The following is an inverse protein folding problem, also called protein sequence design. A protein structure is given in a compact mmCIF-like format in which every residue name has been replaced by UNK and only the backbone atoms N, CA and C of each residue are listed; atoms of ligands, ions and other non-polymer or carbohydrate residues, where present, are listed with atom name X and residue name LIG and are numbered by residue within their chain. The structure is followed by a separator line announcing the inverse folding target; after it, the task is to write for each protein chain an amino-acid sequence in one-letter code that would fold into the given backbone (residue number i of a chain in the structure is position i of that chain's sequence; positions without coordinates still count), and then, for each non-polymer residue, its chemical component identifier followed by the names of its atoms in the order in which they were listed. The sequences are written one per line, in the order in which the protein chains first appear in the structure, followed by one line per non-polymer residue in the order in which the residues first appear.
data_IF_738864221714
#
_entry.id   IF_738864221714
#
_cell.length_a   1.000
_cell.length_b   1.000
_cell.length_c   1.000
_cell.angle_alpha   90.00
_cell.angle_beta   90.00
_cell.angle_gamma   90.00
#
_symmetry.space_group_name_H-M   'P 1'
#
loop_
_entity.id
_entity.type
_entity.pdbx_description
1 polymer ?
#
# COMPACT_ATOMS: atom_id res chain seq x y z
N UNK A 1 -75.30 21.87 15.26
CA UNK A 1 -76.31 21.35 16.16
C UNK A 1 -75.52 19.88 16.93
N UNK A 2 -75.01 20.56 17.91
CA UNK A 2 -74.59 19.49 18.93
C UNK A 2 -73.28 19.85 19.95
N UNK A 3 -73.89 20.76 21.13
CA UNK A 3 -73.61 20.77 22.51
C UNK A 3 -72.00 21.01 22.48
N UNK A 4 -71.90 21.78 23.40
CA UNK A 4 -70.55 22.14 24.48
C UNK A 4 -71.15 21.84 25.59
N UNK A 5 -70.59 20.54 26.40
CA UNK A 5 -70.74 20.57 27.75
C UNK A 5 -69.59 20.78 28.41
N UNK A 6 -69.54 21.77 29.34
CA UNK A 6 -68.27 22.42 30.26
C UNK A 6 -68.41 21.42 31.72
N UNK A 7 -67.17 20.86 31.75
CA UNK A 7 -66.45 20.05 33.31
C UNK A 7 -66.12 21.18 34.21
N UNK A 8 -66.44 21.24 35.18
CA UNK A 8 -65.60 21.63 36.46
C UNK A 8 -63.93 21.74 36.50
N UNK A 9 -63.20 22.55 36.66
CA UNK A 9 -61.90 22.75 37.25
C UNK A 9 -62.12 21.93 39.11
N UNK A 10 -60.79 20.68 38.91
CA UNK A 10 -60.33 19.84 39.67
C UNK A 10 -59.04 20.30 40.36
N UNK A 11 -59.34 20.71 41.55
CA UNK A 11 -57.86 21.40 42.49
C UNK A 11 -57.05 20.08 43.11
N UNK A 12 -55.97 19.78 42.38
CA UNK A 12 -55.15 19.37 43.50
C UNK A 12 -53.59 19.31 42.53
N UNK A 13 -52.74 20.50 42.93
CA UNK A 13 -51.74 20.37 42.79
C UNK A 13 -50.71 19.61 43.14
N UNK A 14 -49.17 19.38 43.15
CA UNK A 14 -48.25 19.02 43.17
C UNK A 14 -47.58 18.12 42.00
N UNK A 15 -47.25 18.44 41.08
CA UNK A 15 -46.09 17.86 40.37
C UNK A 15 -44.69 17.62 40.16
N UNK A 16 -43.97 17.21 40.75
CA UNK A 16 -43.04 16.63 41.43
C UNK A 16 -42.00 16.97 40.38
N UNK A 17 -40.90 18.07 40.32
CA UNK A 17 -39.83 18.56 39.79
C UNK A 17 -38.50 17.21 39.90
N UNK A 18 -38.58 16.70 40.34
CA UNK A 18 -38.18 14.89 39.96
C UNK A 18 -37.83 14.63 38.28
N UNK A 19 -39.45 14.74 37.70
CA UNK A 19 -39.41 14.10 36.67
C UNK A 19 -39.01 14.74 35.62
N UNK A 20 -38.96 16.16 35.65
CA UNK A 20 -38.04 16.96 34.07
C UNK A 20 -36.50 16.97 34.36
N UNK A 21 -35.65 16.47 35.77
CA UNK A 21 -34.66 16.57 35.64
C UNK A 21 -34.11 14.71 35.24
N UNK A 22 -34.80 13.87 35.29
CA UNK A 22 -34.98 12.62 34.31
C UNK A 22 -34.96 12.86 33.14
N UNK A 23 -35.52 13.68 32.40
CA UNK A 23 -35.77 13.15 31.16
C UNK A 23 -34.48 14.33 30.11
N UNK A 24 -34.19 14.98 31.22
CA UNK A 24 -32.52 16.07 30.68
C UNK A 24 -31.86 15.13 30.63
N UNK A 25 -31.42 14.40 32.01
CA UNK A 25 -30.20 13.07 31.99
C UNK A 25 -30.40 12.26 30.91
N UNK A 26 -31.36 11.72 30.43
CA UNK A 26 -31.82 10.46 29.54
C UNK A 26 -31.41 11.34 28.87
N UNK A 27 -31.74 12.75 27.52
CA UNK A 27 -31.37 13.17 26.19
C UNK A 27 -30.12 13.45 26.50
N UNK A 28 -29.36 13.90 27.54
CA UNK A 28 -27.88 13.92 27.82
C UNK A 28 -26.79 13.17 27.54
N UNK A 29 -27.57 12.17 28.01
CA UNK A 29 -26.46 10.36 27.79
C UNK A 29 -26.59 9.87 26.13
N UNK A 30 -27.89 10.18 25.88
CA UNK A 30 -28.36 9.85 24.17
C UNK A 30 -27.44 10.14 23.53
N UNK A 31 -27.26 11.87 23.82
CA UNK A 31 -26.70 12.81 22.88
C UNK A 31 -25.10 12.25 23.13
N UNK A 32 -24.18 11.77 24.30
CA UNK A 32 -23.32 11.63 24.30
C UNK A 32 -22.57 10.19 23.82
N UNK A 33 -23.94 9.12 24.05
CA UNK A 33 -23.49 8.09 23.48
C UNK A 33 -23.83 7.88 22.05
N UNK A 34 -24.38 8.98 21.19
CA UNK A 34 -24.51 9.48 19.48
C UNK A 34 -23.77 9.74 19.29
N UNK A 35 -22.92 10.19 20.21
CA UNK A 35 -21.59 11.19 19.85
C UNK A 35 -20.53 10.32 19.93
N UNK A 36 -20.63 9.27 20.88
CA UNK A 36 -19.27 8.69 21.19
C UNK A 36 -19.55 7.19 19.87
N UNK A 37 -20.41 6.91 19.20
CA UNK A 37 -20.65 6.49 18.11
C UNK A 37 -20.69 6.86 16.63
N UNK A 38 -20.51 8.36 16.29
CA UNK A 38 -20.16 8.83 15.84
C UNK A 38 -18.85 8.99 15.55
N UNK A 39 -18.19 8.72 16.86
CA UNK A 39 -16.45 8.83 16.32
C UNK A 39 -15.73 7.08 16.44
N UNK A 40 -16.62 6.54 15.34
CA UNK A 40 -16.38 5.43 14.86
C UNK A 40 -15.00 6.10 13.42
N UNK A 41 -14.23 5.74 14.09
CA UNK A 41 -13.05 6.73 13.20
C UNK A 41 -12.84 6.17 11.84
N UNK A 42 -13.59 6.44 10.95
CA UNK A 42 -13.40 5.94 9.57
C UNK A 42 -12.23 6.24 8.93
N UNK A 43 -12.04 4.68 9.48
CA UNK A 43 -10.64 3.93 8.52
C UNK A 43 -10.15 4.89 7.31
N UNK A 44 -9.52 5.85 6.81
CA UNK A 44 -8.82 6.19 5.46
C UNK A 44 -8.20 4.69 4.81
N UNK A 45 -9.22 5.01 3.90
CA UNK A 45 -8.75 4.07 2.31
C UNK A 45 -7.78 4.41 1.49
N UNK A 46 -6.75 3.18 1.63
CA UNK A 46 -5.66 3.34 0.49
C UNK A 46 -5.74 2.47 -0.20
N UNK A 47 -5.71 2.84 -1.78
CA UNK A 47 -5.73 2.03 -3.11
C UNK A 47 -4.54 1.72 -3.27
N UNK A 48 -4.03 0.62 -3.45
CA UNK A 48 -2.58 0.13 -3.95
C UNK A 48 -2.48 0.07 -5.62
N UNK A 49 -1.98 1.21 -6.26
CA UNK A 49 -2.50 1.08 -8.02
C UNK A 49 -1.63 -0.49 -8.55
N UNK A 50 -1.74 -1.78 -8.04
CA UNK A 50 -1.18 -2.90 -8.56
C UNK A 50 -1.81 -4.13 -9.33
N UNK A 51 -1.73 -4.65 -9.79
CA UNK A 51 -2.43 -5.84 -10.17
C UNK A 51 -1.60 -7.04 -9.93
N UNK A 52 -0.20 -7.51 -9.35
CA UNK A 52 0.58 -7.97 -8.47
C UNK A 52 -0.01 -8.60 -7.17
N UNK A 53 -0.38 -10.34 -7.12
CA UNK A 53 -0.50 -10.48 -5.87
C UNK A 53 0.24 -10.84 -4.60
N UNK A 54 1.90 -11.05 -5.34
CA UNK A 54 2.67 -10.61 -4.34
C UNK A 54 3.23 -9.63 -3.54
N UNK A 55 3.37 -8.76 -4.38
CA UNK A 55 3.23 -7.01 -3.60
C UNK A 55 2.48 -6.80 -2.93
N UNK A 56 0.89 -7.05 -3.01
CA UNK A 56 -0.40 -6.42 -2.51
C UNK A 56 0.33 -7.73 -0.88
N UNK A 57 0.59 -8.51 -0.90
CA UNK A 57 0.69 -9.41 0.21
C UNK A 57 1.42 -8.67 0.89
N UNK A 58 3.24 -8.51 0.34
CA UNK A 58 3.69 -7.58 1.06
C UNK A 58 3.66 -6.28 1.87
N UNK A 59 2.84 -5.26 1.07
CA UNK A 59 2.43 -4.58 1.08
C UNK A 59 1.41 -4.20 2.67
N UNK A 60 0.94 -5.56 2.80
CA UNK A 60 -0.62 -5.52 4.08
C UNK A 60 0.04 -5.95 5.13
N UNK A 61 1.27 -6.38 4.91
CA UNK A 61 2.25 -7.18 5.91
C UNK A 61 2.95 -5.82 6.83
N UNK A 62 3.30 -4.61 5.74
CA UNK A 62 4.10 -3.67 6.22
C UNK A 62 3.61 -2.59 7.09
N UNK A 63 2.31 -2.61 5.98
CA UNK A 63 1.72 -1.29 6.29
C UNK A 63 0.12 -1.53 7.59
N UNK A 64 0.42 -3.41 7.99
CA UNK A 64 -0.80 -3.29 8.90
C UNK A 64 -1.23 -2.92 10.19
N UNK A 65 -0.15 -2.09 11.23
CA UNK A 65 -0.16 -1.32 12.09
C UNK A 65 -1.07 0.15 11.76
N UNK A 66 -1.11 0.25 10.64
CA UNK A 66 -1.93 1.87 10.60
C UNK A 66 -3.14 1.10 10.62
N UNK A 67 -4.01 2.59 11.21
CA UNK A 67 -5.22 2.57 10.97
C UNK A 67 -6.06 2.78 9.75
N UNK A 68 -6.42 1.86 8.15
CA UNK A 68 -6.39 2.07 7.42
C UNK A 68 -6.80 0.89 6.94
N UNK A 69 -7.82 0.79 5.78
CA UNK A 69 -8.39 -0.16 4.90
C UNK A 69 -7.31 -0.33 3.93
N UNK A 70 -6.79 -1.28 3.41
CA UNK A 70 -5.75 -1.45 2.03
C UNK A 70 -6.39 -2.18 0.97
N UNK A 71 -7.11 -1.68 0.17
CA UNK A 71 -7.51 -2.13 -1.61
C UNK A 71 -6.29 -2.52 -2.52
N UNK A 72 -6.01 -3.71 -3.05
CA UNK A 72 -6.33 -2.94 -4.88
C UNK A 72 -7.01 -2.47 -5.23
N UNK A 73 -6.36 -2.13 -6.42
CA UNK A 73 -7.21 -1.82 -7.82
C UNK A 73 -8.47 -2.45 -8.11
N UNK A 74 -8.47 -3.65 -7.81
CA UNK A 74 -9.31 -4.97 -8.49
C UNK A 74 -10.18 -4.74 -7.45
N UNK A 75 -10.26 -4.76 -6.17
CA UNK A 75 -10.77 -4.71 -4.38
C UNK A 75 -11.81 -3.19 -4.68
N UNK A 76 -10.79 -2.19 -5.16
CA UNK A 76 -11.83 -0.99 -5.64
C UNK A 76 -12.22 -0.85 -6.88
N UNK A 77 -12.51 -1.68 -7.40
CA UNK A 77 -13.44 -1.73 -8.68
C UNK A 77 -12.99 -1.21 -9.84
N UNK A 78 -11.88 -1.05 -9.63
CA UNK A 78 -10.77 0.48 -10.52
C UNK A 78 -10.37 -0.16 -11.59
N UNK A 79 -10.56 0.10 -12.62
CA UNK A 79 -10.60 -0.53 -14.18
C UNK A 79 -9.95 0.25 -14.87
N UNK A 80 -8.21 0.46 -15.12
CA UNK A 80 -7.92 1.47 -15.86
C UNK A 80 -6.44 1.21 -16.18
N UNK A 81 -6.28 1.56 -17.98
CA UNK A 81 -5.36 1.53 -18.12
C UNK A 81 -4.36 2.34 -17.67
N UNK A 82 -2.84 2.05 -17.75
CA UNK A 82 -2.30 2.82 -17.41
C UNK A 82 -0.59 3.29 -18.36
N UNK A 83 -0.48 4.00 -18.85
CA UNK A 83 0.75 4.13 -19.52
C UNK A 83 1.95 4.62 -18.62
N UNK A 84 2.84 3.54 -18.53
CA UNK A 84 4.27 3.30 -17.88
C UNK A 84 4.90 3.66 -19.37
N UNK A 85 5.57 5.18 -19.22
CA UNK A 85 6.24 5.27 -20.57
C UNK A 85 7.01 6.57 -19.16
N UNK A 86 7.45 6.75 -18.14
CA UNK A 86 8.25 7.27 -17.49
C UNK A 86 9.99 6.31 -17.84
N UNK A 87 10.76 7.08 -17.74
CA UNK A 87 11.92 6.90 -17.97
C UNK A 87 12.74 6.34 -16.81
N UNK A 88 11.92 6.73 -15.54
CA UNK A 88 12.48 5.95 -14.61
C UNK A 88 11.72 5.63 -13.28
N UNK A 89 12.01 4.81 -12.40
CA UNK A 89 10.99 4.27 -11.23
C UNK A 89 10.23 5.30 -11.08
N UNK A 90 10.47 6.59 -10.50
CA UNK A 90 9.99 7.66 -9.56
C UNK A 90 8.88 8.11 -10.70
N UNK A 91 9.25 7.88 -11.76
CA UNK A 91 7.98 8.41 -13.09
C UNK A 91 7.00 7.58 -12.99
N UNK A 92 7.45 6.54 -13.20
CA UNK A 92 6.22 5.74 -13.48
C UNK A 92 5.39 5.39 -11.72
N UNK A 93 6.15 5.34 -11.13
CA UNK A 93 5.23 5.07 -9.60
C UNK A 93 4.17 6.57 -9.52
N UNK A 94 4.81 7.87 -10.11
CA UNK A 94 4.28 8.93 -10.04
C UNK A 94 2.84 9.09 -11.15
N UNK A 95 3.15 8.45 -12.37
CA UNK A 95 2.10 8.29 -13.28
C UNK A 95 1.37 7.05 -13.14
N UNK A 96 1.14 6.20 -12.02
CA UNK A 96 0.16 5.08 -11.71
C UNK A 96 -0.26 5.82 -10.78
N UNK A 97 0.41 6.67 -9.33
CA UNK A 97 -0.45 6.63 -8.41
C UNK A 97 -1.27 8.12 -8.83
N UNK A 98 -1.12 8.91 -9.94
CA UNK A 98 -1.80 10.15 -9.95
C UNK A 98 -3.09 9.66 -10.97
N UNK A 99 -2.67 8.49 -11.94
CA UNK A 99 -3.65 8.29 -12.79
C UNK A 99 -5.19 7.22 -12.14
N UNK A 100 -4.46 6.30 -11.11
CA UNK A 100 -5.81 5.94 -10.56
C UNK A 100 -6.49 6.63 -9.33
N UNK A 101 -5.29 7.57 -8.82
CA UNK A 101 -5.82 8.83 -8.17
C UNK A 101 -7.31 9.27 -8.29
N UNK A 102 -7.38 9.68 -9.97
CA UNK A 102 -8.20 10.23 -10.76
C UNK A 102 -9.68 9.38 -11.19
N UNK A 103 -9.21 8.43 -10.73
CA UNK A 103 -10.74 7.26 -11.15
C UNK A 103 -10.86 7.11 -9.41
N UNK A 104 -10.63 7.65 -8.05
CA UNK A 104 -11.14 7.52 -6.88
C UNK A 104 -12.29 8.58 -6.54
N UNK A 105 -13.21 8.25 -5.46
CA UNK A 105 -13.78 9.39 -4.89
C UNK A 105 -13.37 10.82 -4.55
N UNK A 106 -11.94 11.05 -4.25
CA UNK A 106 -11.35 12.02 -4.39
C UNK A 106 -10.76 12.06 -2.55
N UNK A 107 -11.75 11.32 -1.93
CA UNK A 107 -10.97 10.79 -0.20
C UNK A 107 -10.14 10.14 -0.21
N UNK A 108 -9.48 9.23 -1.08
CA UNK A 108 -8.76 8.04 -0.79
C UNK A 108 -7.77 8.43 -0.92
N UNK A 109 -6.48 7.76 -0.27
CA UNK A 109 -4.85 8.01 -0.71
C UNK A 109 -5.02 6.56 -1.70
N UNK A 110 -3.86 7.17 -2.51
CA UNK A 110 -3.68 6.47 -3.57
C UNK A 110 -1.66 6.15 -3.57
N UNK A 111 -1.81 5.01 -3.36
CA UNK A 111 0.08 4.40 -4.06
C UNK A 111 -0.10 3.76 -4.89
N UNK A 112 1.17 3.87 -5.53
CA UNK A 112 1.62 2.83 -6.40
C UNK A 112 3.47 2.77 -6.22
N UNK A 113 3.73 1.08 -6.36
CA UNK A 113 5.26 0.95 -6.58
C UNK A 113 5.39 0.69 -8.14
N UNK A 114 6.78 1.21 -8.10
CA UNK A 114 7.51 1.00 -9.41
C UNK A 114 9.02 0.35 -9.04
N UNK A 115 9.18 -0.53 -8.95
CA UNK A 115 10.20 -1.39 -9.30
C UNK A 115 10.90 -2.17 -9.81
N UNK A 116 12.12 -2.45 -9.71
CA UNK A 116 12.69 -3.71 -10.63
C UNK A 116 14.20 -3.86 -9.88
N UNK A 117 15.17 -4.78 -10.71
CA UNK A 117 16.05 -5.09 -10.93
C UNK A 117 17.28 -4.37 -11.58
N UNK A 118 18.74 -3.67 -11.32
CA UNK A 118 19.55 -3.31 -12.11
C UNK A 118 20.91 -3.91 -11.85
N UNK A 119 21.32 -4.61 -13.77
CA UNK A 119 22.55 -5.60 -13.22
C UNK A 119 23.49 -4.26 -13.66
N UNK A 120 24.60 -4.68 -12.74
CA UNK A 120 25.60 -3.34 -13.24
C UNK A 120 26.41 -3.62 -14.46
N UNK A 121 27.08 -4.99 -14.55
CA UNK A 121 27.80 -5.74 -15.56
C UNK A 121 26.53 -5.46 -17.10
N UNK A 122 25.33 -5.19 -16.45
CA UNK A 122 24.73 -5.00 -17.89
C UNK A 122 23.83 -3.84 -18.16
N UNK A 123 25.12 -2.76 -17.42
CA UNK A 123 24.01 -1.32 -17.71
C UNK A 123 22.98 -0.98 -17.28
N UNK A 124 22.59 -1.62 -16.08
CA UNK A 124 21.49 -1.41 -14.86
C UNK A 124 20.10 -2.04 -15.97
N UNK A 125 20.36 -2.79 -16.96
CA UNK A 125 19.41 -3.48 -16.97
C UNK A 125 18.76 -4.80 -16.57
N UNK A 126 17.94 -5.29 -16.44
CA UNK A 126 16.39 -4.65 -16.98
C UNK A 126 15.89 -3.37 -16.65
N UNK A 127 16.85 -2.92 -15.62
CA UNK A 127 16.11 -1.49 -14.89
C UNK A 127 14.11 -1.32 -14.80
N UNK A 128 14.13 -0.17 -15.45
CA UNK A 128 12.57 -0.09 -15.90
C UNK A 128 11.47 -1.05 -16.32
N UNK A 129 12.44 -1.44 -16.96
CA UNK A 129 11.85 -3.30 -17.78
C UNK A 129 12.08 -4.01 -17.91
N UNK A 130 12.01 -4.12 -15.50
CA UNK A 130 12.47 -5.61 -15.18
C UNK A 130 10.86 -6.31 -15.29
N UNK A 131 9.52 -5.61 -15.16
CA UNK A 131 8.76 -6.49 -15.37
C UNK A 131 7.71 -7.26 -16.66
N UNK A 132 7.98 -6.39 -17.56
CA UNK A 132 7.81 -6.31 -19.21
C UNK A 132 9.92 -6.86 -20.17
N UNK A 133 10.78 -6.94 -19.01
CA UNK A 133 11.76 -8.37 -19.56
C UNK A 133 11.90 -9.45 -20.55
N UNK A 134 11.90 -9.49 -21.92
CA UNK A 134 11.84 -10.42 -22.48
C UNK A 134 10.28 -10.59 -22.98
N UNK A 135 9.24 -9.50 -23.15
CA UNK A 135 7.75 -9.65 -22.66
C UNK A 135 6.90 -10.30 -21.87
N UNK A 136 6.02 -9.41 -21.61
CA UNK A 136 5.05 -9.74 -20.30
C UNK A 136 4.69 -11.41 -19.87
N UNK A 137 4.63 -12.06 -21.30
CA UNK A 137 4.27 -13.47 -20.90
C UNK A 137 5.21 -14.03 -20.75
N UNK A 138 6.47 -14.05 -20.28
CA UNK A 138 7.91 -14.43 -20.46
C UNK A 138 8.01 -15.02 -18.58
N UNK A 139 7.92 -16.38 -18.07
CA UNK A 139 8.24 -16.91 -17.06
C UNK A 139 9.68 -15.99 -16.46
N UNK A 140 9.25 -15.86 -15.30
CA UNK A 140 10.49 -15.54 -14.40
C UNK A 140 11.68 -16.51 -14.63
N UNK A 141 11.23 -17.88 -15.04
CA UNK A 141 12.42 -18.86 -14.87
C UNK A 141 13.05 -18.35 -16.41
N UNK A 142 12.65 -18.13 -17.33
CA UNK A 142 13.20 -17.58 -18.49
C UNK A 142 14.28 -16.47 -18.11
N UNK A 143 12.92 -15.62 -17.88
CA UNK A 143 14.28 -14.08 -17.48
C UNK A 143 15.30 -14.33 -16.62
N UNK A 144 15.20 -15.06 -15.50
CA UNK A 144 16.32 -15.15 -14.99
C UNK A 144 17.55 -15.93 -15.43
N UNK A 145 17.45 -17.29 -16.37
CA UNK A 145 17.97 -17.67 -16.73
C UNK A 145 18.88 -17.19 -18.11
N UNK A 146 17.85 -16.42 -18.42
CA UNK A 146 18.66 -15.47 -19.55
C UNK A 146 19.39 -14.33 -18.75
N UNK A 147 19.25 -14.00 -17.80
CA UNK A 147 20.36 -12.61 -16.94
C UNK A 147 21.94 -13.77 -16.71
N UNK A 148 21.39 -14.80 -16.04
CA UNK A 148 22.83 -15.43 -15.49
C UNK A 148 23.70 -15.84 -17.05
N UNK A 149 22.86 -16.67 -18.17
CA UNK A 149 23.74 -16.72 -19.37
C UNK A 149 24.24 -15.26 -20.27
N UNK A 150 24.17 -14.20 -19.58
CA UNK A 150 24.22 -12.54 -20.41
C UNK A 150 25.91 -12.28 -19.39
N UNK A 151 25.40 -12.79 -18.07
CA UNK A 151 26.58 -12.77 -17.42
C UNK A 151 27.98 -13.92 -17.14
N UNK A 152 27.60 -14.59 -18.25
CA UNK A 152 28.91 -15.84 -18.56
C UNK A 152 29.70 -15.41 -18.37
N UNK A 153 31.04 -15.67 -17.96
CA UNK A 153 32.07 -15.27 -17.95
C UNK A 153 32.58 -14.22 -16.92
N UNK A 154 31.61 -13.17 -16.58
CA UNK A 154 31.66 -11.86 -15.58
C UNK A 154 32.14 -12.73 -14.02
N UNK A 155 33.02 -12.47 -13.17
CA UNK A 155 33.67 -12.67 -12.36
C UNK A 155 32.64 -12.06 -11.04
N UNK A 156 32.15 -12.87 -10.21
CA UNK A 156 31.46 -12.75 -9.26
C UNK A 156 31.55 -11.30 -8.38
N UNK A 157 32.57 -10.74 -8.72
CA UNK A 157 33.20 -9.60 -7.88
C UNK A 157 32.19 -8.29 -8.65
N UNK A 158 32.19 -8.46 -9.96
CA UNK A 158 31.50 -7.64 -11.07
C UNK A 158 30.18 -8.07 -11.23
N UNK A 159 29.52 -9.01 -10.52
CA UNK A 159 28.07 -9.36 -10.79
C UNK A 159 27.28 -8.38 -10.03
N UNK A 160 27.33 -7.03 -9.77
CA UNK A 160 26.58 -6.41 -8.48
C UNK A 160 25.50 -6.23 -9.56
N UNK A 161 24.47 -5.86 -8.56
CA UNK A 161 22.79 -5.75 -8.83
C UNK A 161 22.73 -4.86 -7.46
N UNK A 162 21.26 -4.09 -7.55
CA UNK A 162 20.54 -4.13 -7.05
C UNK A 162 19.03 -4.23 -7.36
N UNK A 163 18.14 -4.30 -6.39
CA UNK A 163 16.76 -4.09 -6.52
C UNK A 163 16.25 -2.49 -6.14
N UNK A 164 15.47 -2.34 -6.83
CA UNK A 164 14.85 -0.49 -6.15
C UNK A 164 13.49 -0.80 -6.25
N UNK A 165 12.68 0.18 -5.52
CA UNK A 165 11.12 0.56 -5.10
C UNK A 165 11.23 1.79 -5.24
N UNK A 166 10.53 2.42 -6.05
CA UNK A 166 10.29 4.26 -5.52
C UNK A 166 8.26 3.54 -5.43
N UNK A 167 8.24 3.84 -4.11
CA UNK A 167 6.20 4.13 -3.82
C UNK A 167 6.38 5.68 -3.63
N UNK A 168 4.95 5.68 -4.96
CA UNK A 168 4.87 7.25 -4.88
C UNK A 168 3.38 7.21 -4.25
N UNK A 169 3.16 8.12 -3.75
CA UNK A 169 1.21 8.70 -2.76
C UNK A 169 1.02 9.67 -3.36
N UNK A 170 -0.20 9.72 -3.91
CA UNK A 170 -1.27 10.69 -4.15
C UNK A 170 -2.14 10.67 -3.54
N UNK A 171 -2.03 12.17 -2.35
CA UNK A 171 -3.29 12.31 -1.23
C UNK A 171 -4.31 13.11 -1.73
N UNK A 172 -5.54 13.24 -1.24
CA UNK A 172 -6.62 13.59 -1.51
C UNK A 172 -6.91 15.11 -1.93
N UNK A 173 -5.78 15.82 -0.69
CA UNK A 173 -5.05 17.67 -1.11
C UNK A 173 -4.54 17.46 -2.43
N UNK A 174 -4.21 16.65 -3.25
CA UNK A 174 -3.67 16.90 -4.59
C UNK A 174 -1.92 17.15 -4.28
N UNK A 175 -1.63 16.55 -2.86
CA UNK A 175 -0.28 16.59 -2.69
C UNK A 175 0.61 15.10 -3.80
N UNK A 176 1.71 15.17 -4.23
CA UNK A 176 2.34 14.05 -4.22
C UNK A 176 3.41 14.09 -3.95
N UNK A 177 3.40 12.23 -3.16
CA UNK A 177 5.37 12.18 -2.75
C UNK A 177 5.53 11.13 -3.27
N UNK A 178 7.34 10.87 -2.86
CA UNK A 178 8.07 9.71 -3.36
C UNK A 178 8.90 9.30 -2.11
N UNK A 179 8.77 8.03 -1.98
CA UNK A 179 9.68 7.14 -1.19
C UNK A 179 10.74 6.16 -2.13
N UNK A 180 12.09 6.05 -1.76
CA UNK A 180 12.85 5.05 -2.61
C UNK A 180 13.59 3.78 -1.46
N UNK A 181 13.90 3.28 -1.62
CA UNK A 181 14.30 2.13 -0.76
C UNK A 181 15.03 1.05 -2.06
N UNK A 182 16.46 0.40 -1.85
CA UNK A 182 17.05 -0.19 -2.43
C UNK A 182 17.80 -1.15 -1.58
N UNK A 183 18.06 -2.48 -1.95
CA UNK A 183 18.85 -3.60 -1.21
C UNK A 183 19.60 -3.78 -2.67
N UNK A 184 21.17 -3.86 -1.95
CA UNK A 184 22.53 -4.22 -3.03
C UNK A 184 22.92 -5.71 -2.65
N UNK A 185 23.09 -6.36 -4.11
CA UNK A 185 23.45 -7.75 -3.86
C UNK A 185 23.84 -8.32 -5.33
N UNK A 186 24.03 -9.31 -5.89
CA UNK A 186 24.79 -9.95 -7.09
C UNK A 186 23.58 -10.91 -7.40
N UNK A 187 23.68 -11.00 -8.51
CA UNK A 187 23.33 -12.30 -9.35
C UNK A 187 24.01 -13.18 -9.19
N UNK A 188 23.70 -14.66 -8.61
CA UNK A 188 24.25 -15.87 -8.87
C UNK A 188 24.29 -16.46 -9.78
N UNK A 189 24.82 -17.44 -10.46
CA UNK A 189 25.00 -18.52 -11.11
C UNK A 189 24.35 -19.33 -11.53
N UNK A 190 22.78 -19.55 -10.65
CA UNK A 190 21.91 -20.19 -10.09
C UNK A 190 21.01 -19.34 -9.49
N UNK A 191 19.42 -20.55 -9.84
CA UNK A 191 18.16 -20.11 -8.86
C UNK A 191 18.76 -20.99 -7.60
N UNK A 192 18.07 -20.27 -6.37
CA UNK A 192 18.16 -21.13 -4.98
C UNK A 192 16.87 -20.36 -4.39
N UNK A 193 16.72 -21.11 -3.62
CA UNK A 193 14.83 -20.64 -3.13
C UNK A 193 13.61 -21.21 -3.22
N UNK A 194 12.20 -20.76 -2.57
CA UNK A 194 11.28 -20.86 -3.65
C UNK A 194 10.46 -19.57 -2.85
N UNK A 195 10.68 -19.05 -2.02
CA UNK A 195 10.05 -17.51 -1.04
C UNK A 195 9.96 -16.42 -2.31
N UNK A 196 9.09 -15.93 -2.27
CA UNK A 196 8.84 -14.46 -2.89
C UNK A 196 8.56 -14.86 -4.21
N UNK A 197 9.29 -13.49 -5.34
CA UNK A 197 8.30 -13.60 -6.83
C UNK A 197 9.59 -12.94 -7.39
N UNK A 198 9.75 -13.06 -9.08
CA UNK A 198 10.15 -12.43 -9.40
C UNK A 198 11.94 -12.90 -9.85
N UNK A 199 13.24 -11.85 -9.99
CA UNK A 199 14.50 -12.11 -9.58
C UNK A 199 15.04 -12.80 -8.15
N UNK A 200 13.72 -13.18 -7.41
CA UNK A 200 14.67 -13.43 -6.24
C UNK A 200 15.44 -14.45 -6.18
N UNK A 201 15.23 -15.67 -6.74
CA UNK A 201 16.04 -16.57 -7.04
C UNK A 201 17.31 -16.62 -7.71
N UNK A 202 17.83 -15.60 -8.31
CA UNK A 202 19.04 -15.69 -8.66
C UNK A 202 19.56 -14.24 -8.10
N UNK A 203 18.60 -13.72 -7.18
CA UNK A 203 19.66 -11.97 -6.13
C UNK A 203 20.03 -12.36 -5.06
N UNK A 204 21.25 -12.84 -4.76
CA UNK A 204 21.92 -13.14 -3.56
C UNK A 204 22.24 -11.67 -2.58
N UNK A 205 22.34 -12.33 -1.18
CA UNK A 205 23.09 -10.96 -0.75
C UNK A 205 24.24 -10.92 -0.75
N UNK A 206 24.80 -9.70 -0.23
CA UNK A 206 26.49 -8.97 -0.74
C UNK A 206 27.67 -10.07 -0.63
N UNK A 207 26.96 -11.01 0.68
CA UNK A 207 27.93 -11.91 1.35
C UNK A 207 27.54 -13.55 0.40
N UNK A 208 26.96 -13.79 -0.83
CA UNK A 208 26.73 -14.26 -1.17
C UNK A 208 26.10 -15.83 -0.65
N UNK A 209 25.71 -15.83 0.69
CA UNK A 209 25.48 -17.04 1.62
C UNK A 209 23.95 -17.28 1.48
N UNK A 210 22.73 -16.72 0.96
CA UNK A 210 21.46 -16.76 0.64
C UNK A 210 21.08 -15.98 -0.62
N UNK A 211 19.52 -16.32 -1.26
CA UNK A 211 19.36 -15.29 -2.54
C UNK A 211 17.93 -15.19 -1.18
N UNK A 212 17.41 -13.50 -2.20
CA UNK A 212 16.02 -13.03 -1.47
C UNK A 212 15.11 -14.21 -1.30
N UNK A 213 14.91 -15.25 -2.46
CA UNK A 213 14.10 -16.58 -2.09
C UNK A 213 14.53 -17.20 -1.31
N UNK A 214 15.69 -17.35 -0.66
CA UNK A 214 15.71 -18.39 0.29
C UNK A 214 15.34 -17.51 2.06
N UNK A 215 14.91 -16.24 1.99
CA UNK A 215 14.45 -15.64 3.49
C UNK A 215 13.18 -15.77 3.80
N UNK A 216 12.79 -16.13 4.65
CA UNK A 216 11.49 -15.87 5.25
C UNK A 216 10.34 -14.42 4.72
N UNK A 217 9.23 -14.38 4.48
CA UNK A 217 8.37 -13.17 4.23
C UNK A 217 8.95 -12.21 5.12
N UNK A 218 9.18 -12.27 6.68
CA UNK A 218 9.41 -11.19 7.69
C UNK A 218 11.20 -10.69 7.53
N UNK A 219 11.95 -11.58 7.51
CA UNK A 219 13.47 -11.84 6.34
C UNK A 219 13.40 -10.97 5.58
N UNK A 220 12.94 -10.81 4.58
CA UNK A 220 12.72 -10.05 3.49
C UNK A 220 12.49 -8.64 3.55
N UNK A 221 10.83 -8.51 3.99
CA UNK A 221 10.23 -7.47 4.68
C UNK A 221 11.07 -6.50 5.05
N UNK A 222 11.90 -6.79 6.11
CA UNK A 222 13.04 -6.07 6.56
C UNK A 222 14.15 -5.62 5.88
N UNK A 223 14.42 -6.45 5.07
CA UNK A 223 15.77 -6.04 4.46
C UNK A 223 15.41 -5.22 3.22
N UNK A 224 14.16 -5.73 2.57
CA UNK A 224 14.04 -5.61 1.41
C UNK A 224 13.55 -4.15 0.64
N UNK A 225 14.01 -3.51 -0.52
CA UNK A 225 13.79 -2.36 -1.27
C UNK A 225 12.75 -2.08 -1.53
N UNK A 226 11.44 -2.57 -1.13
CA UNK A 226 10.29 -2.65 -0.74
C UNK A 226 9.84 -2.41 0.95
N UNK A 227 10.11 -2.94 1.17
CA UNK A 227 10.27 -3.09 2.82
C UNK A 227 10.94 -1.64 3.60
N UNK A 228 12.19 -1.00 2.66
CA UNK A 228 12.29 0.02 3.07
C UNK A 228 11.96 1.34 2.74
N UNK A 229 11.04 1.40 1.19
CA UNK A 229 10.26 2.46 0.65
C UNK A 229 9.09 2.32 1.40
N UNK A 230 8.25 1.56 1.60
CA UNK A 230 6.96 1.03 2.72
C UNK A 230 7.12 1.89 3.84
N UNK A 231 8.61 1.62 4.55
CA UNK A 231 8.35 2.07 5.67
C UNK A 231 8.85 3.37 5.59
N UNK A 232 9.51 3.88 4.62
CA UNK A 232 9.28 5.26 4.72
C UNK A 232 7.91 6.34 4.48
N UNK A 233 7.65 5.72 3.52
CA UNK A 233 5.93 5.63 3.21
C UNK A 233 5.07 6.46 4.46
N UNK A 234 5.07 5.02 5.48
CA UNK A 234 4.42 4.91 6.27
C UNK A 234 5.03 6.28 7.20
N UNK A 235 5.40 6.71 7.09
CA UNK A 235 5.89 7.81 8.38
C UNK A 235 4.85 9.16 7.35
N UNK A 236 5.19 9.30 6.18
CA UNK A 236 4.20 10.19 5.60
C UNK A 236 2.90 10.34 5.84
N UNK A 237 2.53 8.67 5.02
CA UNK A 237 1.00 8.74 5.81
C UNK A 237 0.77 9.18 7.25
N UNK A 238 1.25 8.53 8.32
CA UNK A 238 1.22 8.49 9.39
C UNK A 238 1.31 9.89 9.96
N UNK A 239 1.94 10.76 9.34
CA UNK A 239 1.53 12.23 9.14
C UNK A 239 0.36 12.66 8.62
N UNK A 240 0.31 12.46 7.47
CA UNK A 240 -1.26 13.27 6.71
C UNK A 240 -2.33 12.89 7.81
N UNK A 241 -2.31 11.34 8.30
CA UNK A 241 -3.93 11.15 9.04
C UNK A 241 -3.57 11.99 10.55
N UNK A 242 -2.67 12.54 10.72
CA UNK A 242 -2.86 13.18 12.51
C UNK A 242 -3.76 14.39 11.82
#
# INVERSE_FOLDING_TARGET
MCDYKKRPPDKTGVFCDRVLVFASHIRYNDRKLFQRERRKTVMKKIVFATGNAGKMKEIREILADLPVEIYSMKEAGISVEIDENGKTFEENAKIKAQTVAGCTDGGTIVLADDSGLEVDALNGEPGVYSARYMGEDTSYRIKNQSLVDRLEGVPVEKRTARFVCVIAAAFPDGTVCTTKGTIEGKIGYEERGENGFGYDPIFYLPDMSRTTAELSPEEKNAVSHRGKALAAMKEQIASYLK
#
